data_IF_487857152389
#
_entry.id   IF_487857152389
#
_cell.length_a   1.000
_cell.length_b   1.000
_cell.length_c   1.000
_cell.angle_alpha   90.00
_cell.angle_beta   90.00
_cell.angle_gamma   90.00
#
_symmetry.space_group_name_H-M   'P 1'
#
loop_
_entity.id
_entity.type
_entity.pdbx_description
1 polymer ?
#
# COMPACT_ATOMS: atom_id res chain seq x y z
N UNK A 1 -6.65 -17.10 -22.60
CA UNK A 1 -5.58 -17.65 -21.88
C UNK A 1 -4.61 -16.36 -21.81
N UNK A 2 -4.66 -15.98 -20.53
CA UNK A 2 -3.99 -14.92 -20.15
C UNK A 2 -4.79 -14.88 -18.48
N UNK A 3 -4.38 -15.63 -18.07
CA UNK A 3 -4.00 -15.71 -16.29
C UNK A 3 -2.80 -15.38 -16.13
N UNK A 4 -2.39 -14.22 -16.04
CA UNK A 4 -1.04 -13.02 -15.37
C UNK A 4 -1.03 -13.88 -14.18
N UNK A 5 0.05 -14.70 -13.95
CA UNK A 5 -0.35 -15.16 -12.53
C UNK A 5 0.63 -13.77 -11.54
N UNK A 6 0.29 -13.04 -10.55
CA UNK A 6 0.72 -12.59 -9.54
C UNK A 6 1.25 -13.07 -9.38
N UNK A 7 2.90 -12.77 -9.27
CA UNK A 7 4.00 -13.54 -8.68
C UNK A 7 4.13 -13.32 -7.30
N UNK A 8 2.93 -13.43 -6.22
CA UNK A 8 2.80 -12.55 -4.93
C UNK A 8 4.37 -12.63 -4.41
N UNK A 9 4.76 -14.01 -4.25
CA UNK A 9 6.43 -14.26 -3.44
C UNK A 9 7.51 -13.85 -4.22
N UNK A 10 7.51 -13.44 -5.46
CA UNK A 10 8.79 -12.90 -6.64
C UNK A 10 9.06 -11.27 -5.34
N UNK A 11 10.35 -11.46 -5.34
CA UNK A 11 11.20 -10.10 -5.23
C UNK A 11 12.66 -10.06 -6.22
N UNK A 12 12.42 -9.34 -6.90
CA UNK A 12 11.93 -8.03 -7.70
C UNK A 12 10.30 -8.63 -8.03
N UNK A 13 9.30 -7.78 -7.68
CA UNK A 13 8.17 -8.27 -8.63
C UNK A 13 7.76 -8.05 -9.44
N UNK A 14 6.86 -8.33 -10.59
CA UNK A 14 6.63 -8.34 -11.95
C UNK A 14 7.50 -7.30 -12.46
N UNK A 15 7.06 -5.90 -11.86
CA UNK A 15 6.88 -4.37 -12.21
C UNK A 15 9.08 -4.12 -12.06
N UNK A 16 9.67 -5.22 -11.33
CA UNK A 16 11.14 -5.20 -11.47
C UNK A 16 11.34 -3.71 -10.16
N UNK A 17 10.16 -3.66 -9.27
CA UNK A 17 10.91 -2.80 -7.79
C UNK A 17 10.44 -3.76 -6.62
N UNK A 18 11.27 -3.26 -5.48
CA UNK A 18 11.07 -3.47 -4.24
C UNK A 18 10.24 -3.42 -3.80
N UNK A 19 9.53 -3.82 -2.10
CA UNK A 19 8.53 -3.73 -1.42
C UNK A 19 7.04 -3.76 -2.61
N UNK A 20 6.04 -2.92 -1.38
CA UNK A 20 4.41 -3.51 -2.31
C UNK A 20 4.03 -2.50 -3.13
N UNK A 21 3.76 -2.42 -4.26
CA UNK A 21 3.12 -1.22 -4.94
C UNK A 21 1.38 -1.78 -5.25
N UNK A 22 0.89 -0.87 -6.48
CA UNK A 22 -0.33 -0.80 -6.52
C UNK A 22 -1.30 -0.62 -5.81
N UNK A 23 -3.15 -0.79 -6.02
CA UNK A 23 -3.99 -0.08 -5.37
C UNK A 23 -3.98 -0.75 -4.27
N UNK A 24 -4.34 -2.12 -4.52
CA UNK A 24 -5.17 -3.21 -3.06
C UNK A 24 -4.68 -3.50 -1.46
N UNK A 25 -2.95 -3.46 -1.96
CA UNK A 25 -2.43 -3.64 -0.41
C UNK A 25 -2.13 -2.53 -0.08
N UNK A 26 -1.72 -1.52 -0.45
CA UNK A 26 -1.44 0.13 -0.37
C UNK A 26 -2.45 0.61 0.69
N UNK A 27 -3.53 -0.14 0.25
CA UNK A 27 -5.05 0.96 0.45
C UNK A 27 -5.27 -0.23 1.67
N UNK A 28 -5.18 -2.03 1.77
CA UNK A 28 -6.13 -2.15 2.69
C UNK A 28 -5.32 -2.29 3.95
N UNK A 29 -3.77 -1.87 4.25
CA UNK A 29 -2.64 -1.64 5.03
C UNK A 29 -2.84 -0.62 5.31
N UNK A 30 -3.41 0.59 5.13
CA UNK A 30 -3.25 1.97 5.64
C UNK A 30 -4.63 1.53 6.14
N UNK A 31 -5.88 0.77 5.67
CA UNK A 31 -6.86 0.66 6.23
C UNK A 31 -7.03 -0.24 7.59
N UNK A 32 -6.05 -1.31 7.43
CA UNK A 32 -5.51 -2.18 8.74
C UNK A 32 -5.23 -1.24 10.08
N UNK A 33 -4.23 -0.05 9.61
CA UNK A 33 -3.28 0.97 10.58
C UNK A 33 -4.55 1.62 11.11
N UNK A 34 -5.27 2.46 10.48
CA UNK A 34 -6.06 3.23 10.81
C UNK A 34 -7.68 2.61 12.06
N UNK A 35 -7.86 1.24 11.55
CA UNK A 35 -8.59 0.36 12.16
C UNK A 35 -8.33 0.30 13.83
N UNK A 36 -6.99 -0.33 13.35
CA UNK A 36 -6.15 -0.59 14.31
C UNK A 36 -6.03 0.76 15.47
N UNK A 37 -5.82 2.00 15.07
CA UNK A 37 -5.60 2.99 15.69
C UNK A 37 -7.05 3.44 16.22
N UNK A 38 -8.04 3.25 15.75
CA UNK A 38 -9.20 3.02 16.25
C UNK A 38 -9.57 2.80 17.64
N UNK A 39 -9.16 1.39 17.39
CA UNK A 39 -9.33 0.22 18.12
C UNK A 39 -8.73 0.43 19.32
N UNK A 40 -7.60 1.64 19.68
CA UNK A 40 -5.99 2.02 20.30
C UNK A 40 -5.71 0.85 20.12
N UNK A 41 -5.38 0.02 19.30
CA UNK A 41 -4.50 -0.79 19.46
C UNK A 41 -3.03 -0.48 18.77
N UNK A 42 -1.88 -0.41 19.16
CA UNK A 42 -0.42 0.45 18.41
C UNK A 42 -0.39 -0.68 17.44
N UNK A 43 -0.27 -0.82 16.15
CA UNK A 43 -0.30 -1.88 15.31
C UNK A 43 1.50 -1.52 14.68
N UNK A 44 1.94 -1.69 15.96
CA UNK A 44 3.84 -1.63 15.37
C UNK A 44 4.57 -1.92 14.28
N UNK A 45 3.91 -3.70 13.95
CA UNK A 45 4.59 -4.28 12.38
C UNK A 45 4.27 -3.91 10.72
N UNK A 46 2.74 -3.34 11.35
CA UNK A 46 2.25 -2.82 10.22
C UNK A 46 3.09 -1.54 9.67
N UNK A 47 2.96 -0.26 10.75
CA UNK A 47 3.15 1.23 10.90
C UNK A 47 5.09 0.91 10.05
N UNK A 48 5.82 0.09 11.02
CA UNK A 48 7.39 -0.70 10.56
C UNK A 48 7.31 -1.04 8.92
N UNK A 49 6.07 -1.78 8.79
CA UNK A 49 6.02 -2.69 7.07
C UNK A 49 5.40 -0.84 6.01
N UNK A 50 5.00 -0.41 6.51
CA UNK A 50 4.48 0.72 5.67
C UNK A 50 6.19 1.81 5.87
N UNK A 51 6.68 2.13 6.93
CA UNK A 51 7.84 2.78 6.92
C UNK A 51 9.03 2.14 5.94
N UNK A 52 9.04 0.93 6.09
CA UNK A 52 10.15 0.55 5.23
C UNK A 52 9.62 0.51 3.71
N UNK A 53 8.27 0.08 3.43
CA UNK A 53 7.90 0.24 1.96
C UNK A 53 8.60 2.22 1.55
N UNK A 54 8.20 2.37 2.11
CA UNK A 54 8.55 4.50 1.98
C UNK A 54 10.35 4.62 1.53
N UNK A 55 10.69 3.88 2.47
CA UNK A 55 12.21 3.65 2.25
C UNK A 55 12.60 2.82 0.87
N UNK A 56 12.37 1.60 0.60
CA UNK A 56 12.33 1.03 -0.71
C UNK A 56 11.99 1.37 -1.52
N UNK A 57 11.00 2.15 -2.05
CA UNK A 57 10.01 2.34 -3.03
C UNK A 57 9.66 4.01 -2.87
N UNK A 58 10.33 4.61 -3.31
CA UNK A 58 10.08 6.26 -3.25
C UNK A 58 9.18 7.07 -4.20
N UNK A 59 8.62 5.72 -5.69
CA UNK A 59 8.01 6.28 -6.42
C UNK A 59 6.54 6.67 -5.77
N UNK A 60 6.10 5.44 -5.04
CA UNK A 60 4.69 5.82 -4.51
C UNK A 60 3.93 5.57 -5.98
N UNK A 61 4.11 4.72 -6.49
CA UNK A 61 2.83 4.84 -7.61
C UNK A 61 1.32 4.39 -7.52
N UNK A 62 1.25 4.32 -6.15
CA UNK A 62 -0.39 3.91 -5.98
C UNK A 62 -0.94 5.35 -5.34
N UNK A 63 -0.16 6.43 -5.16
CA UNK A 63 -0.59 7.93 -5.04
C UNK A 63 -1.20 8.13 -5.89
N UNK A 64 -0.75 8.00 -7.47
CA UNK A 64 -1.40 8.44 -8.72
C UNK A 64 -3.13 7.40 -9.20
N UNK A 65 -3.02 6.64 -8.08
CA UNK A 65 -4.12 5.61 -8.22
C UNK A 65 -5.31 5.73 -7.73
N UNK A 66 -6.01 7.33 -8.48
CA UNK A 66 -7.26 8.14 -7.37
C UNK A 66 -8.30 7.65 -7.86
N UNK A 67 -8.98 7.67 -6.73
CA UNK A 67 -10.37 6.47 -6.72
C UNK A 67 -10.00 5.12 -6.72
N UNK A 68 -8.79 4.46 -6.61
CA UNK A 68 -8.58 3.08 -6.61
C UNK A 68 -7.78 2.45 -4.72
N UNK A 69 -6.65 3.67 -5.20
CA UNK A 69 -5.94 3.48 -3.82
C UNK A 69 -6.16 4.50 -2.73
N UNK A 70 -6.08 5.68 -3.62
CA UNK A 70 -6.19 7.47 -2.62
C UNK A 70 -7.94 7.94 -3.11
N UNK A 71 -8.16 8.14 -1.90
CA UNK A 71 -9.73 8.81 -1.72
C UNK A 71 -9.38 10.52 -2.18
N UNK A 72 -9.87 10.82 -2.71
CA UNK A 72 -9.31 12.51 -3.22
C UNK A 72 -9.80 13.01 -1.33
N UNK A 73 -9.48 14.20 -1.43
CA UNK A 73 -9.01 15.28 0.03
C UNK A 73 -10.47 16.14 -0.58
N UNK A 74 -11.67 15.89 -0.16
CA UNK A 74 -12.59 16.92 -0.18
C UNK A 74 -11.78 17.76 0.73
N UNK A 75 -10.92 18.70 -0.02
CA UNK A 75 -11.17 20.45 0.67
C UNK A 75 -12.20 20.57 1.54
N UNK A 76 -12.36 20.73 2.79
CA UNK A 76 -13.99 21.13 3.74
C UNK A 76 -13.51 22.76 3.38
N UNK A 77 -14.19 23.34 2.40
CA UNK A 77 -14.45 24.88 2.36
C UNK A 77 -15.18 25.52 3.72
#
# INVERSE_FOLDING_TARGET
MLFQRCRHWAVPGPDGHRGFGGSCFSKDINAMISVASDLNVDAKVMKAAWDKNLEVRPERDWEQLIGRAVSAKKTKQ
#
